data_IF_857307624233
#
_entry.id   IF_857307624233
#
_cell.length_a   1.000
_cell.length_b   1.000
_cell.length_c   1.000
_cell.angle_alpha   90.00
_cell.angle_beta   90.00
_cell.angle_gamma   90.00
#
_symmetry.space_group_name_H-M   'P 1'
#
loop_
_entity.id
_entity.type
_entity.pdbx_description
1 polymer ?
#
# COMPACT_ATOMS: atom_id res chain seq x y z
N UNK A 1 17.21 59.93 40.07
CA UNK A 1 17.44 60.24 41.68
C UNK A 1 18.19 59.03 42.21
N UNK A 2 18.22 58.23 42.14
CA UNK A 2 19.14 56.81 42.68
C UNK A 2 20.58 57.06 42.14
N UNK A 3 20.40 56.73 40.78
CA UNK A 3 21.81 57.03 40.16
C UNK A 3 22.02 58.34 40.29
N UNK A 4 21.91 59.47 40.55
CA UNK A 4 22.03 60.64 40.67
C UNK A 4 23.23 60.92 42.09
N UNK A 5 22.51 59.89 43.15
CA UNK A 5 23.23 59.74 44.61
C UNK A 5 24.82 59.05 44.75
N UNK A 6 24.70 57.98 43.03
CA UNK A 6 25.49 56.77 43.28
C UNK A 6 26.92 58.12 42.66
N UNK A 7 26.07 58.25 41.48
CA UNK A 7 27.69 59.60 40.65
C UNK A 7 28.04 60.34 41.74
N UNK A 8 27.33 61.00 42.52
CA UNK A 8 28.09 62.35 43.39
C UNK A 8 28.50 61.46 44.31
N UNK A 9 28.68 60.15 44.60
CA UNK A 9 29.20 59.51 46.02
C UNK A 9 30.74 58.40 44.98
N UNK A 10 30.81 58.65 43.87
CA UNK A 10 31.52 57.91 43.10
C UNK A 10 32.77 59.44 42.92
N UNK A 11 32.35 60.69 42.36
CA UNK A 11 32.86 61.80 42.38
C UNK A 11 33.40 62.55 43.82
N UNK A 12 32.78 62.27 44.95
CA UNK A 12 33.12 62.28 46.42
C UNK A 12 34.36 61.46 46.91
N UNK A 13 34.34 60.22 46.54
CA UNK A 13 35.21 59.24 46.94
C UNK A 13 36.60 59.10 46.31
N UNK A 14 36.12 59.11 44.73
CA UNK A 14 37.75 58.73 44.15
C UNK A 14 38.14 59.83 43.43
N UNK A 15 39.45 59.03 43.16
CA UNK A 15 40.64 60.34 41.97
C UNK A 15 40.21 60.38 40.68
N UNK A 16 40.76 61.48 40.21
CA UNK A 16 40.62 61.73 38.72
C UNK A 16 40.71 60.61 37.88
N UNK A 17 41.61 59.65 38.12
CA UNK A 17 42.48 58.26 37.68
C UNK A 17 41.54 57.50 37.61
N UNK A 18 41.03 57.46 38.98
CA UNK A 18 40.12 55.99 39.26
C UNK A 18 39.21 56.51 38.35
N UNK A 19 38.25 57.39 38.31
CA UNK A 19 37.17 57.64 37.46
C UNK A 19 37.61 57.77 36.39
N UNK A 20 38.30 58.00 35.40
CA UNK A 20 38.63 57.74 33.87
C UNK A 20 38.90 55.94 33.85
N UNK A 21 39.14 55.32 34.69
CA UNK A 21 39.65 53.99 34.34
C UNK A 21 38.19 53.41 34.77
N UNK A 22 37.21 53.54 35.38
CA UNK A 22 35.88 53.26 35.06
C UNK A 22 35.13 53.62 34.31
N UNK A 23 35.24 54.88 33.93
CA UNK A 23 34.68 54.97 32.67
C UNK A 23 35.11 54.50 31.04
N UNK A 24 36.54 54.14 30.94
CA UNK A 24 36.91 53.45 30.15
C UNK A 24 36.27 52.34 30.26
N UNK A 25 36.50 51.59 31.63
CA UNK A 25 35.54 49.88 31.71
C UNK A 25 34.24 49.80 31.47
N UNK A 26 33.16 50.90 31.55
CA UNK A 26 31.87 51.41 31.33
C UNK A 26 31.86 51.11 29.78
N UNK A 27 32.65 52.08 29.16
CA UNK A 27 32.52 51.97 27.55
C UNK A 27 33.15 50.50 26.81
N UNK A 28 34.25 49.91 27.58
CA UNK A 28 34.24 48.49 26.67
C UNK A 28 33.13 47.95 27.29
N UNK A 29 32.25 47.80 28.54
CA UNK A 29 31.31 46.79 28.34
C UNK A 29 30.44 47.11 27.72
N UNK A 30 29.93 48.57 27.87
CA UNK A 30 29.06 48.80 26.02
C UNK A 30 29.24 48.11 24.85
N UNK A 31 30.43 48.24 24.48
CA UNK A 31 31.05 47.61 23.17
C UNK A 31 30.61 46.33 23.49
N UNK A 32 31.07 45.03 24.24
CA UNK A 32 31.48 43.59 24.40
C UNK A 32 29.20 43.90 23.92
N UNK A 33 28.63 44.56 24.91
CA UNK A 33 27.43 43.75 25.37
C UNK A 33 26.31 44.20 23.93
N UNK A 34 26.70 45.00 23.34
CA UNK A 34 26.59 45.92 21.70
C UNK A 34 26.41 44.25 20.58
N UNK A 35 28.30 43.99 20.77
CA UNK A 35 28.58 42.94 20.20
C UNK A 35 27.56 41.74 20.35
N UNK A 36 27.96 41.61 21.70
CA UNK A 36 26.81 39.83 22.12
C UNK A 36 25.48 40.33 21.97
N UNK A 37 24.64 41.17 21.54
CA UNK A 37 23.30 41.49 21.11
C UNK A 37 23.16 41.77 19.31
N UNK A 38 24.73 41.84 18.67
CA UNK A 38 24.34 41.56 17.36
C UNK A 38 24.77 40.39 17.36
N UNK A 39 25.72 40.02 18.04
CA UNK A 39 25.43 38.22 17.72
C UNK A 39 24.30 37.11 18.18
N UNK A 40 23.82 37.98 19.41
CA UNK A 40 22.45 36.68 20.05
C UNK A 40 21.22 36.85 18.99
N UNK A 41 20.95 38.44 18.30
CA UNK A 41 20.06 38.43 17.36
C UNK A 41 20.67 38.27 16.07
N UNK A 42 21.75 38.25 15.09
CA UNK A 42 22.14 37.42 14.38
C UNK A 42 21.73 36.36 14.25
N UNK A 43 22.29 35.25 15.49
CA UNK A 43 21.76 33.60 15.18
C UNK A 43 20.72 33.46 15.44
N UNK A 44 19.66 34.03 15.47
CA UNK A 44 18.43 34.03 15.65
C UNK A 44 17.44 34.36 14.01
N UNK A 45 18.49 35.46 13.29
CA UNK A 45 17.77 35.25 12.24
C UNK A 45 18.78 34.92 11.15
N UNK A 46 19.53 34.26 11.44
CA UNK A 46 20.57 33.31 10.72
C UNK A 46 19.19 31.93 10.37
N UNK A 47 19.00 31.41 11.91
CA UNK A 47 18.10 30.32 12.19
C UNK A 47 16.82 30.35 11.26
N UNK A 48 15.94 31.69 11.89
CA UNK A 48 15.27 31.72 10.90
C UNK A 48 15.21 32.15 9.01
N UNK A 49 16.43 32.18 8.04
CA UNK A 49 16.98 32.20 7.20
C UNK A 49 17.46 30.77 6.99
N UNK A 50 17.74 29.85 7.56
CA UNK A 50 18.00 28.59 7.52
C UNK A 50 16.27 27.33 7.42
N UNK A 51 15.58 28.05 8.53
CA UNK A 51 14.40 26.92 8.24
C UNK A 51 13.57 27.40 7.39
N UNK A 52 13.60 29.19 6.54
CA UNK A 52 12.94 29.18 5.31
C UNK A 52 13.64 28.32 3.90
N UNK A 53 15.28 28.72 4.32
CA UNK A 53 15.39 27.63 3.07
C UNK A 53 15.03 26.16 3.39
N UNK A 54 15.03 25.44 4.10
CA UNK A 54 14.85 24.07 4.57
C UNK A 54 12.87 24.16 4.03
N UNK A 55 12.60 24.75 4.14
CA UNK A 55 10.63 24.71 3.75
C UNK A 55 10.81 24.70 2.30
N UNK A 56 11.76 25.81 1.84
CA UNK A 56 11.87 25.57 0.26
C UNK A 56 11.92 24.28 0.04
N UNK A 57 13.44 23.85 0.54
CA UNK A 57 13.92 22.39 -0.09
C UNK A 57 12.90 21.34 0.09
N UNK A 58 12.26 21.45 0.85
CA UNK A 58 10.90 20.33 1.65
C UNK A 58 9.93 20.29 0.31
N UNK A 59 9.94 21.34 -0.03
CA UNK A 59 8.57 22.00 -1.10
C UNK A 59 9.34 21.32 -2.22
N UNK A 60 10.67 21.98 -2.60
CA UNK A 60 10.89 21.30 -3.96
C UNK A 60 10.93 19.38 -3.99
N UNK A 61 11.01 19.26 -2.77
CA UNK A 61 11.16 17.58 -2.70
C UNK A 61 10.07 16.94 -2.66
N UNK A 62 9.07 17.17 -2.65
CA UNK A 62 7.78 17.25 -2.49
C UNK A 62 6.74 17.21 -3.87
N UNK A 63 7.29 18.34 -4.63
CA UNK A 63 6.83 18.56 -5.86
C UNK A 63 7.89 17.18 -6.77
N UNK A 64 9.28 16.84 -6.48
CA UNK A 64 9.65 16.16 -6.99
C UNK A 64 9.19 14.32 -7.09
N UNK A 65 8.56 14.25 -5.27
CA UNK A 65 7.86 13.22 -5.08
C UNK A 65 6.37 12.72 -5.84
N UNK A 66 6.03 14.23 -5.68
CA UNK A 66 4.31 14.25 -6.17
C UNK A 66 4.43 13.61 -7.97
N UNK A 67 6.11 14.06 -9.34
CA UNK A 67 6.34 13.66 -10.44
C UNK A 67 6.33 12.50 -10.81
N UNK A 68 6.94 11.97 -9.47
CA UNK A 68 7.61 10.68 -9.85
C UNK A 68 6.34 9.73 -9.27
N UNK A 69 5.12 9.56 -8.37
CA UNK A 69 4.05 9.02 -8.55
C UNK A 69 3.15 9.33 -9.33
N UNK A 70 3.35 10.75 -10.09
CA UNK A 70 2.19 10.50 -10.99
C UNK A 70 3.18 9.84 -12.23
N UNK A 71 4.69 9.73 -12.58
CA UNK A 71 4.88 9.14 -13.51
C UNK A 71 4.97 7.54 -13.42
N UNK A 72 4.66 6.92 -12.05
CA UNK A 72 4.19 5.19 -11.63
C UNK A 72 3.37 5.26 -12.19
N UNK A 73 2.09 6.23 -12.09
CA UNK A 73 0.83 6.11 -12.69
C UNK A 73 0.46 5.67 -14.18
N UNK A 74 1.48 6.90 -13.99
CA UNK A 74 1.23 7.04 -15.89
C UNK A 74 2.47 5.68 -16.42
N UNK A 75 2.65 5.03 -15.77
CA UNK A 75 3.63 3.85 -16.07
C UNK A 75 3.01 2.69 -15.89
N UNK A 76 2.12 2.37 -14.90
CA UNK A 76 1.13 1.62 -14.36
C UNK A 76 -0.12 1.51 -15.75
N UNK A 77 -0.46 2.57 -15.51
CA UNK A 77 -2.03 3.03 -16.26
C UNK A 77 -1.46 2.10 -18.22
N UNK A 78 0.02 2.70 -18.36
CA UNK A 78 0.19 2.10 -19.64
C UNK A 78 0.65 1.19 -19.92
N UNK A 79 1.12 -0.03 -18.90
CA UNK A 79 1.56 -1.05 -18.69
C UNK A 79 0.04 -2.23 -18.30
N UNK A 80 -0.84 -1.51 -18.12
CA UNK A 80 -2.40 -1.66 -17.32
C UNK A 80 -2.96 -1.73 -19.07
N UNK A 81 -2.31 -0.67 -20.12
CA UNK A 81 -2.98 -0.74 -21.19
C UNK A 81 -1.90 -1.46 -22.53
N UNK A 82 -1.25 -1.75 -22.27
CA UNK A 82 -0.16 -2.50 -22.99
C UNK A 82 0.08 -3.56 -22.68
N UNK A 83 -0.04 -4.23 -21.24
CA UNK A 83 -0.31 -5.31 -20.88
C UNK A 83 -0.34 -5.60 -19.29
N UNK A 84 -1.44 -6.28 -18.81
CA UNK A 84 -2.07 -7.72 -18.56
C UNK A 84 -2.41 -8.52 -20.02
N UNK A 85 -0.87 -8.27 -20.89
CA UNK A 85 -0.50 -9.03 -21.92
C UNK A 85 0.63 -9.74 -22.10
N UNK A 86 0.03 -10.42 -21.07
CA UNK A 86 0.72 -12.20 -20.27
C UNK A 86 -0.15 -12.86 -21.66
N UNK A 87 -1.49 -12.78 -21.87
CA UNK A 87 -2.04 -13.31 -22.82
C UNK A 87 -2.97 -12.99 -24.03
N UNK A 88 -2.36 -12.11 -24.78
CA UNK A 88 -2.96 -11.62 -26.05
C UNK A 88 -1.77 -11.03 -26.66
N UNK A 89 -1.77 -11.66 -27.58
CA UNK A 89 -1.23 -11.17 -29.30
C UNK A 89 -1.87 -10.11 -29.54
N UNK A 90 -0.67 -9.25 -29.89
CA UNK A 90 -1.36 -7.55 -30.95
C UNK A 90 -2.50 -7.58 -31.12
N UNK A 91 -3.19 -5.99 -31.10
CA UNK A 91 -4.11 -5.57 -31.39
C UNK A 91 -4.07 -4.16 -32.08
N UNK A 92 -4.04 -3.81 -33.46
CA UNK A 92 -3.98 -2.69 -33.85
C UNK A 92 -5.23 -3.43 -35.27
N UNK A 93 -6.41 -2.11 -34.39
CA UNK A 93 -7.32 -1.55 -35.54
C UNK A 93 -8.33 -2.81 -35.89
N UNK A 94 -9.16 -3.47 -35.45
CA UNK A 94 -10.45 -3.68 -35.63
C UNK A 94 -11.51 -4.02 -33.97
N UNK A 95 -11.71 -2.64 -33.61
CA UNK A 95 -13.01 -2.54 -32.37
C UNK A 95 -14.46 -2.31 -33.37
N UNK A 96 -14.82 -2.93 -32.69
CA UNK A 96 -16.18 -2.64 -31.78
C UNK A 96 -17.73 -3.57 -31.84
N UNK A 97 -17.29 -4.51 -32.80
CA UNK A 97 -18.51 -5.14 -33.21
C UNK A 97 -18.31 -6.76 -32.47
N UNK A 98 -16.58 -7.00 -32.29
CA UNK A 98 -16.42 -8.52 -31.97
C UNK A 98 -16.06 -8.54 -30.20
N UNK A 99 -15.98 -7.25 -29.99
CA UNK A 99 -15.98 -7.29 -28.35
C UNK A 99 -16.87 -7.84 -27.42
N UNK A 100 -18.23 -7.95 -27.77
CA UNK A 100 -19.49 -8.24 -27.39
C UNK A 100 -19.45 -9.69 -27.28
N UNK A 101 -19.24 -10.14 -28.52
CA UNK A 101 -19.16 -11.65 -28.78
C UNK A 101 -17.27 -12.56 -27.68
N UNK A 102 -17.11 -11.90 -28.46
CA UNK A 102 -15.81 -12.17 -27.14
C UNK A 102 -15.85 -12.33 -25.96
N UNK A 103 -16.47 -11.15 -25.34
CA UNK A 103 -16.98 -11.02 -24.02
C UNK A 103 -18.10 -12.48 -23.95
N UNK A 104 -18.73 -12.36 -24.33
CA UNK A 104 -19.71 -14.07 -24.47
C UNK A 104 -19.17 -14.98 -24.22
N UNK A 105 -18.35 -15.23 -25.55
CA UNK A 105 -17.80 -16.76 -26.03
C UNK A 105 -16.77 -17.01 -24.74
N UNK A 106 -16.04 -15.72 -24.23
CA UNK A 106 -15.07 -16.11 -22.76
C UNK A 106 -15.65 -16.19 -21.51
N UNK A 107 -17.45 -16.05 -21.63
CA UNK A 107 -17.72 -16.41 -20.32
C UNK A 107 -18.39 -17.69 -20.83
N UNK A 108 -18.80 -18.04 -21.70
CA UNK A 108 -19.09 -19.48 -21.89
C UNK A 108 -18.36 -20.30 -21.68
N UNK A 109 -16.65 -19.86 -22.32
CA UNK A 109 -15.54 -21.09 -21.72
C UNK A 109 -16.03 -21.05 -20.46
N UNK A 110 -15.49 -20.21 -19.83
CA UNK A 110 -15.17 -19.91 -18.32
C UNK A 110 -16.22 -20.71 -16.97
N UNK A 111 -17.80 -20.54 -17.67
CA UNK A 111 -18.76 -21.37 -17.48
C UNK A 111 -18.60 -23.20 -17.52
N UNK A 112 -18.16 -23.37 -18.98
CA UNK A 112 -17.90 -24.36 -19.02
C UNK A 112 -16.61 -25.49 -18.33
N UNK A 113 -15.88 -24.79 -18.17
CA UNK A 113 -14.32 -24.85 -17.32
C UNK A 113 -15.19 -25.29 -15.79
N UNK A 114 -15.69 -24.09 -15.57
CA UNK A 114 -17.05 -24.50 -14.25
C UNK A 114 -17.39 -25.78 -13.72
N UNK A 115 -18.29 -26.06 -15.11
CA UNK A 115 -19.11 -27.15 -14.92
C UNK A 115 -18.45 -28.49 -15.18
N UNK A 116 -17.43 -28.59 -16.22
CA UNK A 116 -16.44 -29.56 -16.47
C UNK A 116 -15.97 -30.19 -15.31
N UNK A 117 -15.14 -28.93 -15.19
CA UNK A 117 -14.44 -29.18 -13.41
C UNK A 117 -15.21 -29.76 -12.40
N UNK A 118 -16.42 -29.04 -12.07
CA UNK A 118 -17.13 -29.84 -10.78
C UNK A 118 -17.65 -31.50 -10.99
N UNK A 119 -17.47 -31.76 -12.34
CA UNK A 119 -18.44 -33.28 -12.41
C UNK A 119 -17.24 -33.84 -12.78
N UNK A 120 -15.84 -33.48 -13.07
CA UNK A 120 -14.56 -34.47 -12.90
C UNK A 120 -14.53 -34.31 -11.56
N UNK A 121 -14.16 -33.14 -10.56
CA UNK A 121 -14.06 -33.59 -9.20
C UNK A 121 -14.87 -34.85 -8.52
N UNK A 122 -15.97 -34.90 -8.91
CA UNK A 122 -16.65 -36.12 -8.18
C UNK A 122 -16.59 -36.98 -8.98
N UNK A 123 -15.59 -37.59 -10.08
CA UNK A 123 -15.13 -38.64 -10.31
C UNK A 123 -14.10 -38.54 -10.13
N UNK A 124 -13.25 -37.62 -9.59
CA UNK A 124 -11.71 -38.08 -8.66
C UNK A 124 -11.93 -38.68 -7.52
N UNK A 125 -13.49 -37.99 -6.78
CA UNK A 125 -13.62 -38.52 -5.76
C UNK A 125 -13.69 -39.78 -5.35
N UNK A 126 -14.77 -40.45 -6.24
CA UNK A 126 -15.03 -41.81 -6.49
C UNK A 126 -13.99 -42.34 -6.79
N UNK A 127 -12.57 -41.92 -7.29
CA UNK A 127 -11.24 -42.84 -7.56
C UNK A 127 -10.70 -42.60 -6.46
N UNK A 128 -10.96 -41.94 -5.07
CA UNK A 128 -10.37 -41.96 -3.97
C UNK A 128 -8.65 -41.36 -4.04
N UNK A 129 -8.71 -40.44 -5.51
CA UNK A 129 -7.56 -39.49 -5.82
C UNK A 129 -7.74 -37.94 -4.90
N UNK A 130 -7.78 -38.17 -3.82
CA UNK A 130 -7.98 -36.92 -2.88
C UNK A 130 -7.25 -35.48 -3.06
N UNK A 131 -6.17 -36.03 -3.69
CA UNK A 131 -5.21 -34.84 -3.91
C UNK A 131 -5.03 -34.04 -5.17
N UNK A 132 -5.33 -35.04 -6.00
CA UNK A 132 -6.09 -34.43 -7.82
C UNK A 132 -7.45 -33.70 -7.29
N UNK A 133 -8.17 -33.85 -6.38
CA UNK A 133 -9.99 -33.51 -6.35
C UNK A 133 -9.50 -31.94 -5.70
N UNK A 134 -9.15 -31.81 -4.68
CA UNK A 134 -8.11 -30.68 -3.76
C UNK A 134 -8.09 -29.28 -5.11
N UNK A 135 -7.07 -30.18 -5.20
CA UNK A 135 -6.11 -29.29 -6.74
C UNK A 135 -7.44 -28.75 -7.58
N UNK A 136 -8.53 -29.58 -8.04
CA UNK A 136 -9.36 -29.13 -9.13
C UNK A 136 -10.24 -28.21 -8.66
N UNK A 137 -10.67 -28.57 -7.70
CA UNK A 137 -11.74 -27.69 -6.59
C UNK A 137 -11.04 -26.24 -6.61
N UNK A 138 -10.12 -25.63 -5.91
CA UNK A 138 -9.37 -24.89 -5.66
C UNK A 138 -9.44 -24.11 -6.83
N UNK A 139 -8.71 -25.11 -8.07
CA UNK A 139 -8.65 -23.71 -9.56
C UNK A 139 -10.43 -23.48 -9.56
N UNK A 140 -11.46 -24.19 -9.42
CA UNK A 140 -12.79 -24.32 -9.57
C UNK A 140 -13.18 -22.52 -8.99
N UNK A 141 -13.05 -22.50 -7.65
CA UNK A 141 -13.11 -21.97 -6.72
C UNK A 141 -12.35 -20.41 -7.15
N UNK A 142 -11.23 -20.62 -8.08
CA UNK A 142 -10.33 -19.22 -8.25
C UNK A 142 -11.23 -18.69 -9.43
N UNK A 143 -11.84 -19.79 -10.79
CA UNK A 143 -12.26 -19.77 -11.45
C UNK A 143 -13.89 -18.45 -11.42
N UNK A 144 -14.59 -19.04 -10.38
CA UNK A 144 -15.91 -19.05 -10.24
C UNK A 144 -15.95 -17.72 -9.46
N UNK A 145 -14.61 -17.41 -8.70
CA UNK A 145 -14.46 -15.92 -7.72
C UNK A 145 -14.04 -15.17 -8.86
N UNK A 146 -13.43 -15.24 -9.66
CA UNK A 146 -12.56 -14.25 -10.96
C UNK A 146 -14.13 -14.00 -12.20
N UNK A 147 -14.86 -14.81 -12.30
CA UNK A 147 -16.04 -14.69 -13.28
C UNK A 147 -16.43 -13.94 -12.20
N UNK A 148 -17.57 -13.82 -10.92
CA UNK A 148 -18.09 -12.96 -10.41
C UNK A 148 -17.69 -11.52 -10.38
N UNK A 149 -16.24 -11.27 -10.03
CA UNK A 149 -15.56 -10.37 -10.05
C UNK A 149 -15.59 -9.43 -11.41
N UNK A 150 -15.29 -10.37 -12.20
CA UNK A 150 -15.33 -9.42 -13.63
C UNK A 150 -17.20 -9.38 -14.06
N UNK A 151 -17.71 -9.40 -13.71
CA UNK A 151 -19.14 -9.15 -13.78
C UNK A 151 -19.60 -8.55 -12.76
N UNK A 152 -19.11 -6.91 -12.77
CA UNK A 152 -19.93 -6.06 -11.88
C UNK A 152 -21.17 -5.77 -11.69
N UNK A 153 -21.81 -5.16 -10.63
CA UNK A 153 -22.74 -5.17 -10.44
C UNK A 153 -23.78 -4.53 -11.36
N UNK A 154 -23.86 -3.97 -12.70
CA UNK A 154 -24.18 -3.53 -13.71
C UNK A 154 -24.42 -4.54 -14.64
N UNK A 155 -23.84 -5.19 -14.69
CA UNK A 155 -24.08 -6.18 -16.28
C UNK A 155 -24.64 -7.03 -15.61
N UNK A 156 -26.40 -7.46 -16.73
CA UNK A 156 -27.38 -8.56 -16.22
C UNK A 156 -26.79 -9.92 -15.24
N UNK A 157 -27.23 -10.04 -14.07
CA UNK A 157 -26.13 -10.76 -13.55
C UNK A 157 -25.69 -12.01 -14.14
N UNK A 158 -24.67 -12.49 -14.08
CA UNK A 158 -24.26 -14.20 -14.49
C UNK A 158 -25.32 -15.03 -14.10
N UNK A 159 -25.84 -15.15 -13.03
CA UNK A 159 -27.09 -15.87 -12.26
C UNK A 159 -27.62 -15.97 -12.94
N UNK A 160 -28.54 -14.84 -13.53
CA UNK A 160 -29.70 -14.87 -14.71
C UNK A 160 -29.70 -15.68 -15.79
N UNK A 161 -28.25 -15.42 -16.26
CA UNK A 161 -28.16 -15.90 -17.61
C UNK A 161 -27.53 -17.15 -17.54
N UNK A 162 -27.24 -17.78 -16.52
CA UNK A 162 -26.79 -19.30 -16.15
C UNK A 162 -26.76 -19.91 -14.76
N UNK A 163 -28.55 -20.10 -14.65
CA UNK A 163 -28.73 -20.41 -13.21
C UNK A 163 -28.05 -22.11 -13.22
N UNK A 164 -27.78 -22.61 -14.18
CA UNK A 164 -26.79 -23.82 -14.08
C UNK A 164 -25.70 -23.76 -13.38
N UNK A 165 -25.03 -22.64 -13.50
CA UNK A 165 -23.55 -22.13 -13.01
C UNK A 165 -23.82 -22.32 -11.40
N UNK A 166 -25.01 -21.75 -10.94
CA UNK A 166 -25.21 -21.61 -9.22
C UNK A 166 -25.70 -23.24 -8.99
N UNK A 167 -26.79 -24.12 -9.20
CA UNK A 167 -26.60 -25.16 -8.95
C UNK A 167 -25.66 -26.05 -8.78
N UNK A 168 -24.57 -25.83 -9.93
CA UNK A 168 -23.19 -26.70 -10.08
C UNK A 168 -22.32 -26.26 -8.89
N UNK A 169 -22.15 -24.59 -8.45
CA UNK A 169 -21.86 -24.10 -7.57
C UNK A 169 -22.09 -24.87 -6.12
N UNK A 170 -23.42 -24.47 -6.17
CA UNK A 170 -24.08 -25.06 -4.51
C UNK A 170 -23.83 -26.97 -4.46
N UNK A 171 -23.17 -28.04 -5.22
CA UNK A 171 -23.09 -28.78 -5.00
C UNK A 171 -21.28 -29.39 -4.82
N UNK A 172 -20.80 -27.99 -5.68
CA UNK A 172 -19.28 -27.95 -5.30
C UNK A 172 -18.91 -27.71 -4.10
N UNK A 173 -19.83 -26.84 -3.54
CA UNK A 173 -19.56 -25.97 -2.07
C UNK A 173 -19.85 -27.00 -0.61
N UNK A 174 -20.65 -28.22 -1.03
CA UNK A 174 -20.53 -29.03 -0.09
C UNK A 174 -19.23 -29.96 -0.26
N UNK A 175 -18.64 -30.33 -0.87
CA UNK A 175 -17.49 -31.18 -1.43
C UNK A 175 -16.45 -31.18 -0.61
N UNK A 176 -16.19 -29.76 -0.05
CA UNK A 176 -14.90 -29.71 1.15
C UNK A 176 -15.15 -30.47 2.45
N UNK A 177 -16.50 -30.56 2.88
CA UNK A 177 -16.75 -31.19 3.89
C UNK A 177 -16.63 -32.65 3.38
N UNK A 178 -17.09 -32.73 2.10
CA UNK A 178 -16.99 -34.40 1.69
C UNK A 178 -15.63 -35.15 1.97
N UNK A 179 -14.53 -34.72 1.16
CA UNK A 179 -13.48 -34.76 1.10
C UNK A 179 -12.83 -34.98 2.49
N UNK A 180 -12.48 -33.79 3.44
CA UNK A 180 -12.20 -33.94 4.75
C UNK A 180 -12.78 -34.89 5.69
N UNK A 181 -13.78 -35.18 5.74
CA UNK A 181 -14.47 -37.25 5.63
C UNK A 181 -13.77 -37.94 5.68
N UNK A 182 -13.60 -38.24 4.00
CA UNK A 182 -12.79 -38.92 3.63
C UNK A 182 -11.49 -39.30 3.86
N UNK A 183 -11.16 -38.04 4.09
CA UNK A 183 -9.29 -38.08 4.17
C UNK A 183 -9.33 -38.38 5.52
N UNK A 184 -10.47 -38.19 6.73
CA UNK A 184 -10.70 -39.10 7.89
C UNK A 184 -10.86 -40.26 7.92
N UNK A 185 -11.62 -40.61 7.23
CA UNK A 185 -11.89 -42.39 7.16
C UNK A 185 -10.91 -43.03 6.52
N UNK A 186 -10.01 -42.70 5.57
CA UNK A 186 -9.19 -43.06 5.19
C UNK A 186 -7.47 -43.20 5.78
N UNK A 187 -7.50 -42.12 6.65
CA UNK A 187 -6.69 -42.29 7.90
C UNK A 187 -7.27 -43.50 8.91
N UNK A 188 -8.19 -43.35 9.12
CA UNK A 188 -8.55 -44.20 10.40
C UNK A 188 -8.39 -45.76 9.87
N UNK A 189 -9.14 -46.26 8.58
CA UNK A 189 -8.98 -47.11 8.48
C UNK A 189 -7.44 -47.91 7.95
N UNK A 190 -6.40 -47.04 7.80
CA UNK A 190 -5.14 -47.49 7.23
C UNK A 190 -4.43 -47.24 8.81
N UNK A 191 -4.85 -47.01 9.99
CA UNK A 191 -4.36 -47.58 11.42
C UNK A 191 -4.91 -48.79 11.49
N UNK A 192 -6.18 -49.12 11.16
CA UNK A 192 -6.70 -50.45 11.69
C UNK A 192 -6.29 -51.60 11.16
N UNK A 193 -6.12 -51.16 9.65
CA UNK A 193 -4.86 -52.35 9.52
C UNK A 193 -3.38 -52.67 9.75
N UNK A 194 -2.45 -51.49 10.77
CA UNK A 194 -1.55 -51.76 10.99
C UNK A 194 -1.30 -52.15 12.17
N UNK A 195 -2.64 -51.96 13.22
CA UNK A 195 -2.58 -52.74 14.24
C UNK A 195 -3.22 -54.37 14.18
N UNK A 196 -3.56 -54.95 13.19
CA UNK A 196 -3.92 -56.71 12.44
C UNK A 196 -2.73 -56.93 12.03
N UNK A 197 -1.66 -56.59 12.02
CA UNK A 197 -0.26 -57.03 11.68
C UNK A 197 0.75 -57.31 12.88
N UNK A 198 0.75 -56.98 14.12
CA UNK A 198 1.30 -57.17 14.88
C UNK A 198 1.25 -58.72 15.58
#
# INVERSE_FOLDING_TARGET
MALDTEIEKLFKTCTVDEVKQELNKIRNNIEKKKEDLRVMVGERYRDLIEAADTIQQMEGSCAGVCEKVATVQKLCSSLQHRGLIGFRTSPQHVQKSLSSSREQHSTEAQVKVVVLASTRVWSLLERRELLAATQLYLLTQHTHTALMLSHGPNKKSVASCYPVLARHWASVCQLPATITRLCQHTITTTTTTAEHTQ
#
